data_IF_382911523647
#
_entry.id   IF_382911523647
#
_cell.length_a   1.000
_cell.length_b   1.000
_cell.length_c   1.000
_cell.angle_alpha   90.00
_cell.angle_beta   90.00
_cell.angle_gamma   90.00
#
_symmetry.space_group_name_H-M   'P 1'
#
loop_
_entity.id
_entity.type
_entity.pdbx_description
1 polymer ?
#
# COMPACT_ATOMS: atom_id res chain seq x y z
N UNK A 1 -0.89 -38.10 9.50
CA UNK A 1 -1.92 -37.65 9.86
C UNK A 1 -2.26 -36.59 10.37
N UNK A 2 -2.42 -35.27 9.76
CA UNK A 2 -2.73 -34.24 10.08
C UNK A 2 -4.14 -33.73 9.42
N UNK A 3 -5.19 -33.29 10.38
CA UNK A 3 -6.31 -32.75 10.28
C UNK A 3 -6.11 -31.69 9.72
N UNK A 4 -7.20 -31.84 8.61
CA UNK A 4 -7.90 -30.42 7.62
C UNK A 4 -8.88 -29.91 8.65
N UNK A 5 -8.37 -27.93 8.56
CA UNK A 5 -9.01 -27.55 9.60
C UNK A 5 -10.37 -26.83 8.26
N UNK A 6 -11.30 -27.62 8.90
CA UNK A 6 -12.65 -27.06 8.12
C UNK A 6 -13.24 -25.82 9.18
N UNK A 7 -12.96 -24.87 8.34
CA UNK A 7 -13.13 -23.30 8.59
C UNK A 7 -13.31 -22.21 7.35
N UNK A 8 -12.93 -22.60 6.36
CA UNK A 8 -12.31 -21.49 5.95
C UNK A 8 -13.84 -21.43 4.51
N UNK A 9 -14.38 -20.00 5.21
CA UNK A 9 -15.65 -19.85 4.20
C UNK A 9 -14.99 -19.26 2.59
N UNK A 10 -15.86 -20.42 2.20
CA UNK A 10 -15.82 -20.62 0.59
C UNK A 10 -16.10 -19.37 -0.15
N UNK A 11 -15.32 -18.67 -1.02
CA UNK A 11 -15.65 -17.50 -1.89
C UNK A 11 -16.81 -17.64 -2.54
N UNK A 12 -18.17 -16.78 -2.31
CA UNK A 12 -19.46 -16.90 -2.84
C UNK A 12 -19.86 -16.79 -4.29
N UNK A 13 -18.88 -15.98 -4.47
CA UNK A 13 -19.49 -15.42 -6.26
C UNK A 13 -18.74 -15.85 -6.85
N UNK A 14 -19.15 -16.74 -8.08
CA UNK A 14 -19.45 -17.27 -9.30
C UNK A 14 -20.00 -16.92 -10.53
N UNK A 15 -19.93 -16.99 -11.34
CA UNK A 15 -21.37 -16.35 -12.31
C UNK A 15 -20.70 -16.45 -13.69
N UNK A 16 -20.91 -17.40 -14.56
CA UNK A 16 -20.99 -17.51 -16.01
C UNK A 16 -22.05 -17.38 -16.79
N UNK A 17 -21.67 -17.18 -17.61
CA UNK A 17 -22.97 -15.95 -19.04
C UNK A 17 -22.73 -16.91 -20.06
N UNK A 18 -23.91 -17.22 -20.42
CA UNK A 18 -23.88 -17.63 -21.91
C UNK A 18 -24.52 -16.30 -23.14
N UNK A 19 -23.34 -15.91 -23.51
CA UNK A 19 -23.92 -15.51 -24.91
C UNK A 19 -23.97 -15.65 -26.24
N UNK A 20 -25.19 -15.36 -26.73
CA UNK A 20 -25.38 -15.55 -28.34
C UNK A 20 -24.90 -14.37 -28.92
N UNK A 21 -25.26 -14.74 -30.11
CA UNK A 21 -24.36 -13.40 -31.68
C UNK A 21 -25.32 -12.03 -31.14
N UNK A 22 -26.55 -12.51 -30.51
CA UNK A 22 -27.35 -10.90 -30.68
C UNK A 22 -26.86 -10.13 -29.14
N UNK A 23 -25.93 -10.75 -28.30
CA UNK A 23 -25.65 -9.99 -26.75
C UNK A 23 -26.66 -10.49 -25.76
N UNK A 24 -28.01 -11.36 -26.23
CA UNK A 24 -28.90 -11.54 -24.67
C UNK A 24 -27.65 -12.94 -24.29
N UNK A 25 -28.13 -12.43 -22.97
CA UNK A 25 -27.75 -13.29 -21.61
C UNK A 25 -28.92 -14.67 -21.51
N UNK A 26 -28.16 -15.94 -21.23
CA UNK A 26 -28.53 -16.93 -20.55
C UNK A 26 -27.67 -17.07 -19.55
N UNK A 27 -28.80 -17.72 -18.15
CA UNK A 27 -28.56 -17.92 -17.32
C UNK A 27 -28.56 -19.24 -17.18
N UNK A 28 -26.97 -19.79 -16.98
CA UNK A 28 -26.82 -21.46 -16.71
C UNK A 28 -26.71 -21.86 -15.18
N UNK A 29 -27.67 -22.32 -14.77
CA UNK A 29 -27.55 -23.53 -13.23
C UNK A 29 -26.81 -23.76 -12.56
N UNK A 30 -26.61 -23.62 -11.39
CA UNK A 30 -25.12 -23.74 -10.78
C UNK A 30 -24.59 -24.78 -9.60
N UNK A 31 -23.45 -25.89 -10.59
CA UNK A 31 -22.75 -26.75 -9.42
C UNK A 31 -21.59 -26.35 -9.66
N UNK A 32 -20.65 -26.38 -8.60
CA UNK A 32 -19.25 -26.61 -8.77
C UNK A 32 -18.54 -27.38 -8.09
N UNK A 33 -17.31 -27.90 -8.38
CA UNK A 33 -16.03 -28.74 -7.76
C UNK A 33 -14.70 -28.20 -7.92
N UNK A 34 -14.90 -26.92 -7.75
CA UNK A 34 -13.55 -26.07 -7.76
C UNK A 34 -12.72 -26.38 -6.89
N UNK A 35 -11.56 -27.08 -6.51
CA UNK A 35 -10.96 -27.47 -5.23
C UNK A 35 -9.56 -26.83 -5.53
N UNK A 36 -9.64 -25.69 -4.63
CA UNK A 36 -8.65 -25.54 -3.60
C UNK A 36 -7.23 -26.05 -3.58
N UNK A 37 -6.13 -25.88 -4.43
CA UNK A 37 -5.10 -27.10 -4.71
C UNK A 37 -3.79 -26.80 -3.71
N UNK A 38 -3.71 -24.92 -3.12
CA UNK A 38 -2.94 -24.71 -2.78
C UNK A 38 -3.42 -22.99 -2.69
N UNK A 39 -2.06 -22.07 -2.22
CA UNK A 39 -2.39 -20.53 -1.55
C UNK A 39 -2.26 -20.16 -2.90
N UNK A 40 -3.03 -19.23 -3.47
CA UNK A 40 -2.53 -18.63 -4.53
C UNK A 40 -3.31 -18.68 -5.96
N UNK A 41 -3.80 -19.91 -5.98
CA UNK A 41 -3.78 -20.90 -7.32
C UNK A 41 -5.41 -21.30 -7.45
N UNK A 42 -6.25 -21.20 -8.73
CA UNK A 42 -7.21 -22.17 -8.64
C UNK A 42 -7.11 -22.85 -9.55
N UNK A 43 -7.70 -24.03 -9.11
CA UNK A 43 -7.29 -25.22 -10.53
C UNK A 43 -8.59 -25.82 -10.37
N UNK A 44 -8.88 -26.73 -11.78
CA UNK A 44 -9.79 -27.94 -11.45
C UNK A 44 -11.25 -27.41 -12.54
N UNK A 45 -12.41 -28.18 -12.20
CA UNK A 45 -13.49 -27.92 -13.66
C UNK A 45 -14.62 -27.33 -13.13
N UNK A 46 -14.34 -25.84 -14.19
CA UNK A 46 -16.05 -25.54 -13.65
C UNK A 46 -16.96 -26.37 -14.48
N UNK A 47 -18.34 -26.51 -14.16
CA UNK A 47 -18.97 -27.25 -15.11
C UNK A 47 -20.78 -26.27 -14.36
N UNK A 48 -21.15 -26.11 -16.02
CA UNK A 48 -22.73 -25.67 -15.68
C UNK A 48 -23.74 -26.68 -16.32
N UNK A 49 -24.79 -26.57 -16.57
CA UNK A 49 -25.94 -26.96 -16.62
C UNK A 49 -26.32 -26.31 -18.54
N UNK A 50 -26.25 -27.46 -19.25
CA UNK A 50 -26.38 -26.50 -20.57
C UNK A 50 -28.05 -25.67 -20.76
N UNK A 51 -28.17 -24.64 -21.30
CA UNK A 51 -29.09 -24.07 -21.79
C UNK A 51 -30.32 -24.77 -22.33
N UNK A 52 -31.71 -24.93 -21.92
CA UNK A 52 -32.62 -25.55 -22.77
C UNK A 52 -33.03 -25.57 -24.29
N UNK A 53 -32.58 -23.83 -24.06
CA UNK A 53 -32.24 -23.67 -26.06
C UNK A 53 -30.94 -22.48 -26.41
N UNK A 54 -30.13 -23.35 -27.16
CA UNK A 54 -28.97 -23.13 -27.41
C UNK A 54 -28.46 -22.81 -29.14
N UNK A 55 -30.13 -22.54 -29.30
CA UNK A 55 -30.00 -22.31 -31.20
C UNK A 55 -29.51 -20.68 -31.70
N UNK A 56 -29.51 -19.84 -30.67
CA UNK A 56 -28.78 -19.13 -30.68
C UNK A 56 -27.40 -18.62 -30.49
N UNK A 57 -27.18 -19.63 -29.52
CA UNK A 57 -25.50 -19.47 -29.04
C UNK A 57 -24.55 -20.26 -29.96
N UNK A 58 -23.65 -19.36 -29.81
CA UNK A 58 -22.23 -19.87 -30.77
C UNK A 58 -21.08 -20.09 -29.99
N UNK A 59 -21.06 -19.87 -28.67
CA UNK A 59 -19.94 -20.25 -27.52
C UNK A 59 -20.52 -20.07 -26.01
N UNK A 60 -19.38 -20.52 -25.29
CA UNK A 60 -19.76 -20.14 -23.77
C UNK A 60 -18.92 -19.20 -23.33
N UNK A 61 -18.87 -17.62 -23.01
CA UNK A 61 -17.79 -16.87 -22.69
C UNK A 61 -18.10 -17.01 -20.71
N UNK A 62 -16.84 -17.55 -20.55
CA UNK A 62 -16.36 -18.08 -19.19
C UNK A 62 -15.84 -16.63 -18.56
N UNK A 63 -16.41 -16.09 -17.63
CA UNK A 63 -15.85 -15.40 -16.81
C UNK A 63 -16.03 -15.28 -15.50
N UNK A 64 -14.68 -14.74 -13.94
CA UNK A 64 -14.39 -14.59 -12.87
C UNK A 64 -15.40 -13.29 -12.98
N UNK A 65 -16.33 -13.03 -12.00
CA UNK A 65 -17.50 -11.79 -11.34
C UNK A 65 -17.60 -11.73 -10.40
N UNK A 66 -17.26 -10.37 -9.63
CA UNK A 66 -17.42 -9.84 -8.20
C UNK A 66 -19.28 -9.14 -8.54
N UNK A 67 -19.08 -8.39 -9.43
CA UNK A 67 -20.52 -7.63 -9.72
C UNK A 67 -20.76 -7.64 -10.96
N UNK A 68 -22.14 -7.22 -11.96
CA UNK A 68 -22.08 -7.21 -13.47
C UNK A 68 -21.82 -6.34 -14.02
N UNK A 69 -20.69 -5.62 -13.29
CA UNK A 69 -19.55 -4.67 -13.92
C UNK A 69 -17.85 -4.98 -13.93
N UNK A 70 -18.01 -6.23 -12.87
CA UNK A 70 -16.76 -6.84 -13.15
C UNK A 70 -16.30 -7.88 -12.95
N UNK A 71 -15.75 -8.47 -14.11
CA UNK A 71 -15.31 -9.31 -14.91
C UNK A 71 -14.32 -9.67 -15.16
N UNK A 72 -13.40 -10.94 -15.00
CA UNK A 72 -11.91 -11.18 -15.62
C UNK A 72 -12.33 -12.36 -16.29
N UNK A 73 -12.21 -12.37 -17.88
CA UNK A 73 -12.30 -13.01 -18.91
C UNK A 73 -11.26 -14.35 -18.52
N UNK A 74 -11.50 -16.12 -18.79
CA UNK A 74 -11.00 -17.17 -18.80
C UNK A 74 -11.05 -17.71 -19.71
N UNK A 75 -11.88 -17.40 -20.75
CA UNK A 75 -11.89 -18.02 -22.20
C UNK A 75 -13.12 -18.49 -22.50
N UNK A 76 -12.91 -18.83 -24.43
CA UNK A 76 -14.85 -19.56 -24.46
C UNK A 76 -14.39 -20.98 -24.79
N UNK A 77 -16.01 -21.33 -24.99
CA UNK A 77 -15.64 -22.70 -25.15
C UNK A 77 -17.00 -23.25 -26.09
N UNK A 78 -16.96 -23.95 -26.86
CA UNK A 78 -17.38 -24.55 -27.89
C UNK A 78 -19.46 -24.91 -27.35
N UNK A 79 -20.59 -24.48 -27.97
CA UNK A 79 -21.86 -25.13 -27.78
C UNK A 79 -21.68 -26.31 -27.44
N UNK A 80 -22.69 -26.62 -26.35
CA UNK A 80 -22.62 -28.21 -25.84
C UNK A 80 -21.59 -29.16 -25.12
N UNK A 81 -20.36 -27.95 -24.49
CA UNK A 81 -19.78 -28.28 -23.32
C UNK A 81 -20.72 -27.98 -22.62
N UNK A 82 -20.57 -28.71 -21.22
CA UNK A 82 -20.48 -28.08 -20.22
C UNK A 82 -19.49 -27.97 -19.04
N UNK A 83 -18.61 -28.09 -19.41
CA UNK A 83 -17.46 -27.62 -18.68
C UNK A 83 -16.23 -26.85 -19.19
N UNK A 84 -15.45 -26.45 -18.48
CA UNK A 84 -14.04 -25.64 -18.22
C UNK A 84 -12.96 -26.24 -17.49
N UNK A 85 -11.79 -26.48 -17.99
CA UNK A 85 -11.05 -27.08 -17.28
C UNK A 85 -10.08 -25.78 -16.76
N UNK A 86 -9.47 -25.01 -15.44
CA UNK A 86 -8.83 -24.09 -15.22
C UNK A 86 -7.83 -25.31 -15.13
N UNK A 87 -6.39 -24.54 -15.40
CA UNK A 87 -5.19 -25.20 -15.20
C UNK A 87 -4.87 -25.18 -13.82
N UNK A 88 -4.16 -25.95 -13.32
CA UNK A 88 -3.87 -26.77 -11.32
C UNK A 88 -3.07 -24.88 -10.98
N UNK A 89 -2.35 -24.49 -12.01
CA UNK A 89 -1.65 -23.44 -11.56
C UNK A 89 -2.09 -22.25 -11.90
N UNK A 90 -3.37 -21.73 -12.49
CA UNK A 90 -4.26 -20.59 -12.45
C UNK A 90 -3.90 -19.32 -11.40
N UNK A 91 -2.98 -18.70 -11.73
CA UNK A 91 -2.12 -18.00 -10.47
C UNK A 91 -3.27 -16.56 -10.85
N UNK A 92 -3.82 -16.41 -9.31
CA UNK A 92 -4.89 -15.19 -9.42
C UNK A 92 -4.23 -13.96 -9.43
N UNK A 93 -3.08 -14.14 -9.66
CA UNK A 93 -2.12 -12.53 -10.41
C UNK A 93 -3.12 -12.45 -11.58
N UNK A 94 -3.33 -13.26 -12.08
CA UNK A 94 -3.91 -12.77 -13.91
C UNK A 94 -5.38 -11.60 -13.57
N UNK A 95 -6.03 -11.87 -12.57
CA UNK A 95 -7.42 -11.18 -12.33
C UNK A 95 -7.08 -9.88 -11.60
N UNK A 96 -7.13 -8.68 -12.29
CA UNK A 96 -6.28 -7.54 -12.01
C UNK A 96 -7.15 -6.64 -12.06
N UNK A 97 -7.86 -6.93 -10.63
CA UNK A 97 -9.40 -6.10 -10.41
C UNK A 97 -9.61 -6.25 -8.23
N UNK A 98 -7.98 -6.29 -7.55
CA UNK A 98 -8.03 -6.46 -6.10
C UNK A 98 -7.38 -4.84 -5.80
N UNK A 99 -6.34 -4.22 -6.61
CA UNK A 99 -5.49 -3.35 -5.97
C UNK A 99 -5.81 -2.00 -6.20
N UNK A 100 -6.58 -1.58 -7.27
CA UNK A 100 -7.20 -0.12 -7.63
C UNK A 100 -8.54 -0.16 -6.53
N UNK A 101 -9.09 -0.89 -5.93
CA UNK A 101 -10.48 -0.20 -5.12
C UNK A 101 -10.22 -0.20 -3.53
N UNK A 102 -9.10 -1.22 -3.40
CA UNK A 102 -8.51 -1.37 -1.82
C UNK A 102 -6.94 -0.88 -1.81
N UNK A 103 -6.58 0.14 -2.64
CA UNK A 103 -5.44 0.89 -2.85
C UNK A 103 -5.96 2.21 -1.97
N UNK A 104 -5.26 2.62 -1.32
CA UNK A 104 -5.39 4.20 -0.25
C UNK A 104 -5.59 5.30 -1.38
N UNK A 105 -5.29 6.78 -1.21
CA UNK A 105 -5.51 8.07 -1.65
C UNK A 105 -4.92 9.15 -1.16
N UNK A 106 -5.34 9.93 -1.62
CA UNK A 106 -4.77 11.59 -1.48
C UNK A 106 -4.08 11.56 -0.23
N UNK A 107 -2.80 10.76 -0.56
CA UNK A 107 -1.27 10.40 0.04
C UNK A 107 -0.59 11.64 0.02
N UNK A 108 -0.47 12.54 1.38
CA UNK A 108 0.39 13.83 1.53
C UNK A 108 1.22 13.71 3.16
N UNK A 109 2.72 14.17 2.81
CA UNK A 109 3.29 14.17 3.84
C UNK A 109 3.81 15.71 3.85
N UNK A 110 4.09 16.23 4.48
CA UNK A 110 5.02 17.61 5.39
C UNK A 110 5.98 17.30 5.57
N UNK A 111 7.40 17.68 5.32
CA UNK A 111 8.63 17.57 6.10
C UNK A 111 8.59 18.68 7.50
N UNK A 112 8.87 18.18 8.39
CA UNK A 112 8.72 19.49 9.34
C UNK A 112 10.20 19.41 10.44
N UNK A 113 10.93 18.48 9.92
CA UNK A 113 12.42 18.59 10.39
C UNK A 113 13.26 19.48 9.83
N UNK A 114 13.70 20.28 9.44
CA UNK A 114 14.33 21.25 8.98
C UNK A 114 16.17 21.03 9.05
N UNK A 115 16.22 19.89 9.28
CA UNK A 115 17.45 19.66 9.11
C UNK A 115 17.90 18.28 8.11
N UNK A 116 19.19 19.06 6.90
CA UNK A 116 19.04 18.28 5.50
C UNK A 116 19.51 17.21 6.07
N UNK A 117 18.91 16.46 4.82
CA UNK A 117 18.63 15.15 4.71
C UNK A 117 18.18 14.18 5.56
N UNK A 118 17.28 14.79 6.47
CA UNK A 118 16.32 14.40 7.59
C UNK A 118 15.27 14.44 7.12
N UNK A 119 14.43 13.92 8.07
CA UNK A 119 12.72 13.55 7.62
C UNK A 119 11.71 13.69 8.97
N UNK A 120 10.81 14.25 9.19
CA UNK A 120 9.91 14.37 10.31
C UNK A 120 8.72 14.87 10.21
N UNK A 121 7.56 14.55 10.57
CA UNK A 121 6.48 15.35 10.90
C UNK A 121 5.36 13.90 10.56
N UNK A 122 3.98 14.38 9.70
CA UNK A 122 2.80 13.29 9.63
C UNK A 122 2.32 12.90 8.25
N UNK A 123 2.68 11.91 7.99
CA UNK A 123 2.02 11.25 6.70
C UNK A 123 0.39 10.82 6.75
N UNK A 124 -0.37 11.41 5.93
CA UNK A 124 -1.39 11.51 5.88
C UNK A 124 -2.10 10.55 4.44
N UNK A 125 -3.05 9.79 4.47
CA UNK A 125 -3.80 9.11 3.31
C UNK A 125 -5.60 8.87 3.62
N UNK A 126 -5.69 8.67 2.71
CA UNK A 126 -7.42 8.51 2.58
C UNK A 126 -7.41 7.02 2.41
N UNK A 127 -8.07 6.50 2.99
CA UNK A 127 -8.62 4.83 3.51
C UNK A 127 -9.52 4.21 1.58
N UNK A 128 -8.78 3.09 1.70
CA UNK A 128 -9.79 3.04 0.42
C UNK A 128 -10.87 2.48 0.16
N UNK A 129 -12.07 2.79 -1.24
CA UNK A 129 -12.59 2.56 -1.28
C UNK A 129 -13.88 1.05 -0.77
N UNK A 130 -12.73 0.05 -0.69
CA UNK A 130 -13.46 -1.31 -0.31
C UNK A 130 -11.81 -1.67 0.91
N UNK A 131 -12.20 -1.63 2.39
CA UNK A 131 -11.97 -2.56 3.21
C UNK A 131 -11.97 -3.58 3.66
N UNK A 132 -12.50 -4.43 3.27
CA UNK A 132 -12.98 -5.55 3.27
C UNK A 132 -12.17 -6.85 3.81
N UNK A 133 -11.11 -6.38 3.32
CA UNK A 133 -9.75 -7.10 2.76
C UNK A 133 -8.33 -6.66 2.99
N UNK A 134 -8.38 -5.36 3.31
CA UNK A 134 -7.43 -4.74 3.88
C UNK A 134 -7.37 -5.22 5.47
N UNK A 135 -6.24 -5.63 5.91
CA UNK A 135 -6.20 -5.90 7.77
C UNK A 135 -4.77 -4.77 8.39
N UNK A 136 -3.93 -4.51 7.12
CA UNK A 136 -3.14 -3.32 7.25
C UNK A 136 -2.58 -2.63 6.74
N UNK A 137 -2.10 -1.43 6.52
CA UNK A 137 -1.49 -0.47 6.19
C UNK A 137 0.45 -1.04 6.24
N UNK A 138 1.05 -0.36 5.47
CA UNK A 138 2.30 -0.98 5.37
C UNK A 138 3.01 0.38 4.72
N UNK A 139 4.04 1.19 5.09
CA UNK A 139 4.80 2.67 4.61
C UNK A 139 6.16 2.02 4.73
N UNK A 140 6.54 2.42 3.60
CA UNK A 140 8.42 2.31 3.19
C UNK A 140 8.91 3.51 2.85
N UNK A 141 10.00 3.81 2.84
CA UNK A 141 10.77 4.71 1.73
C UNK A 141 11.45 4.01 0.60
N UNK A 142 10.63 4.58 -0.64
CA UNK A 142 11.22 4.36 -1.56
C UNK A 142 12.01 5.03 -2.53
N UNK A 143 12.95 4.31 -3.49
CA UNK A 143 14.00 5.38 -4.79
C UNK A 143 12.95 5.67 -5.76
N UNK A 144 11.57 5.62 -5.78
CA UNK A 144 10.43 6.05 -6.71
C UNK A 144 9.27 5.74 -6.38
N UNK A 145 8.34 6.19 -7.24
CA UNK A 145 6.77 6.08 -6.86
C UNK A 145 5.91 5.17 -6.76
N UNK A 146 6.84 3.85 -7.23
CA UNK A 146 6.70 2.34 -7.64
C UNK A 146 6.91 1.80 -6.32
N UNK A 147 7.98 2.56 -5.55
CA UNK A 147 8.25 1.74 -4.39
C UNK A 147 9.65 0.68 -4.34
N UNK A 148 10.67 1.11 -5.85
CA UNK A 148 11.61 0.58 -5.56
C UNK A 148 12.81 0.43 -4.35
N UNK A 149 13.04 0.02 -3.81
CA UNK A 149 14.40 -0.55 -3.08
C UNK A 149 13.51 -0.08 -1.94
N UNK A 150 11.98 -0.07 -1.74
CA UNK A 150 11.21 -0.19 -0.36
C UNK A 150 11.38 -1.15 0.76
N UNK A 151 12.49 -1.19 0.91
CA UNK A 151 12.66 -2.52 2.15
C UNK A 151 12.40 -1.57 4.00
N UNK A 152 12.38 -0.31 3.89
CA UNK A 152 13.04 0.01 5.10
C UNK A 152 11.24 0.82 5.44
N UNK A 153 10.67 -0.25 6.66
CA UNK A 153 9.73 0.68 6.80
C UNK A 153 10.08 1.84 7.64
N UNK A 154 9.04 2.76 7.72
CA UNK A 154 9.13 4.00 8.27
C UNK A 154 8.13 3.68 9.78
N UNK A 155 7.92 4.81 11.10
CA UNK A 155 6.86 4.88 11.66
C UNK A 155 7.07 4.56 13.27
N UNK A 156 6.42 5.34 14.37
CA UNK A 156 6.29 5.13 15.61
C UNK A 156 5.93 3.90 16.41
N UNK A 157 4.70 4.04 15.79
CA UNK A 157 3.57 2.41 16.56
C UNK A 157 4.21 1.54 15.84
N UNK A 158 4.96 0.33 16.23
CA UNK A 158 5.40 -0.68 16.09
C UNK A 158 4.57 -1.69 16.81
N UNK A 159 3.50 -2.00 16.29
CA UNK A 159 2.97 -3.72 16.24
C UNK A 159 3.55 -4.85 15.32
N UNK A 160 4.32 -5.60 15.98
CA UNK A 160 5.04 -6.71 15.61
C UNK A 160 3.91 -7.79 14.75
N UNK A 161 3.53 -8.13 13.37
CA UNK A 161 2.89 -8.96 13.32
C UNK A 161 3.69 -10.35 13.58
N UNK A 162 2.94 -11.55 13.28
CA UNK A 162 3.20 -12.71 13.66
C UNK A 162 4.52 -13.42 12.80
N UNK A 163 4.54 -12.71 11.07
CA UNK A 163 5.41 -13.59 10.35
C UNK A 163 6.75 -12.54 10.26
N UNK A 164 6.82 -11.29 11.34
CA UNK A 164 7.84 -10.84 11.50
C UNK A 164 7.84 -9.31 10.99
N UNK A 165 6.76 -8.94 9.85
CA UNK A 165 7.09 -7.81 8.98
C UNK A 165 5.99 -7.06 10.32
N UNK A 166 6.24 -5.32 9.72
CA UNK A 166 6.05 -4.42 10.69
C UNK A 166 4.62 -3.68 9.92
N UNK A 167 3.40 -3.24 10.65
CA UNK A 167 2.25 -3.30 10.13
C UNK A 167 1.40 -2.64 10.78
N UNK A 168 0.65 -1.55 10.06
CA UNK A 168 0.04 -0.55 11.22
C UNK A 168 -1.40 -1.19 10.70
N UNK A 169 -2.32 -1.34 11.81
CA UNK A 169 -4.20 -1.75 11.24
C UNK A 169 -4.52 -1.02 10.86
N UNK A 170 -5.59 -0.77 9.76
CA UNK A 170 -6.55 -0.34 8.79
C UNK A 170 -7.15 0.87 9.34
N UNK A 171 -7.19 0.95 11.11
CA UNK A 171 -7.84 2.10 11.05
C UNK A 171 -7.08 3.24 11.62
N UNK A 172 -5.69 3.63 11.11
CA UNK A 172 -4.91 4.54 10.90
C UNK A 172 -4.76 5.27 9.52
N UNK A 173 -5.08 6.37 9.39
CA UNK A 173 -5.34 7.35 8.30
C UNK A 173 -4.04 8.05 8.13
N UNK A 174 -2.98 7.78 9.24
CA UNK A 174 -1.96 8.81 9.26
C UNK A 174 -0.85 7.76 10.01
N UNK A 175 0.23 8.37 9.55
CA UNK A 175 1.91 8.12 10.47
C UNK A 175 2.65 9.02 10.70
N UNK A 176 2.62 9.16 12.26
CA UNK A 176 4.14 9.82 12.60
C UNK A 176 5.68 9.40 12.01
N UNK A 177 6.22 10.26 11.19
CA UNK A 177 7.79 10.25 10.87
C UNK A 177 8.22 10.69 12.38
N UNK A 178 9.28 9.69 12.85
CA UNK A 178 9.67 10.51 13.81
C UNK A 178 10.74 11.85 13.12
N UNK A 179 11.23 13.19 13.98
CA UNK A 179 12.41 13.77 13.76
C UNK A 179 13.69 13.47 13.64
N UNK A 180 14.47 13.81 13.42
CA UNK A 180 16.13 13.17 12.73
C UNK A 180 15.83 11.70 12.19
N UNK A 181 15.26 11.28 11.20
CA UNK A 181 14.59 10.32 10.43
C UNK A 181 15.98 10.80 9.05
N UNK A 182 16.30 9.68 9.13
CA UNK A 182 17.95 9.71 7.97
C UNK A 182 17.35 9.50 6.24
N UNK A 183 16.89 10.66 5.55
CA UNK A 183 15.80 10.40 4.33
C UNK A 183 17.13 9.70 3.43
N UNK A 184 18.36 9.47 3.81
CA UNK A 184 19.33 8.99 2.51
C UNK A 184 19.27 9.07 0.79
N UNK A 185 19.17 8.05 0.01
CA UNK A 185 19.04 8.44 -1.40
C UNK A 185 17.39 7.86 -1.33
N UNK A 186 16.31 7.72 -0.29
CA UNK A 186 14.97 7.91 -0.75
C UNK A 186 14.59 9.22 -1.68
N UNK A 187 13.36 9.04 -2.36
CA UNK A 187 12.82 10.17 -2.97
C UNK A 187 11.56 10.07 -2.53
N UNK A 188 10.65 9.09 -2.06
CA UNK A 188 9.20 9.00 -1.84
C UNK A 188 8.47 8.22 -0.56
N UNK A 189 8.07 8.30 -0.09
CA UNK A 189 7.39 7.51 0.91
C UNK A 189 5.86 7.03 -0.34
N UNK A 190 5.71 5.59 0.36
CA UNK A 190 5.32 5.08 -0.51
C UNK A 190 4.40 3.97 0.40
N UNK A 191 2.97 3.62 0.18
CA UNK A 191 2.10 3.01 1.16
C UNK A 191 1.26 2.04 0.33
N UNK A 192 1.08 1.10 1.08
CA UNK A 192 0.53 -0.35 0.50
C UNK A 192 -0.63 -0.69 1.40
N UNK A 193 -1.31 -1.46 0.75
CA UNK A 193 -2.57 -2.07 1.53
C UNK A 193 -2.37 -3.58 1.74
N UNK A 194 -2.35 -4.46 3.01
CA UNK A 194 -2.09 -5.91 3.61
C UNK A 194 -2.99 -6.67 4.09
N UNK A 195 -3.16 -7.35 3.31
CA UNK A 195 -3.90 -8.39 4.02
C UNK A 195 -3.14 -9.77 4.76
N UNK A 196 -3.95 -10.81 5.27
CA UNK A 196 -3.32 -11.89 5.91
C UNK A 196 -2.59 -12.65 4.64
N UNK A 197 -3.53 -12.54 3.75
CA UNK A 197 -2.58 -12.97 2.51
C UNK A 197 -1.78 -12.54 1.38
N UNK A 198 -1.68 -11.27 0.91
CA UNK A 198 -1.09 -11.03 0.52
C UNK A 198 -0.87 -9.25 0.60
N UNK A 199 0.49 -8.38 0.54
CA UNK A 199 0.57 -7.48 0.28
C UNK A 199 0.00 -6.66 -1.24
N UNK A 200 -0.17 -5.49 -1.47
CA UNK A 200 -0.58 -4.64 -3.00
C UNK A 200 0.69 -4.61 -3.43
N UNK A 201 0.82 -4.99 -4.64
CA UNK A 201 1.97 -5.17 -5.90
C UNK A 201 2.49 -3.64 -6.43
N UNK A 202 1.18 -2.81 -5.96
CA UNK A 202 1.27 -1.41 -6.89
C UNK A 202 0.81 -0.54 -5.99
N UNK A 203 1.95 0.44 -4.50
CA UNK A 203 1.78 1.37 -3.80
C UNK A 203 0.99 2.97 -4.57
N UNK A 204 0.65 3.54 -3.18
CA UNK A 204 0.25 4.73 -3.46
C UNK A 204 2.00 6.02 -3.10
N UNK A 205 2.32 6.85 -3.77
CA UNK A 205 3.26 6.94 -3.46
C UNK A 205 3.50 9.03 -3.03
N UNK A 206 3.86 9.29 -1.96
CA UNK A 206 4.00 11.17 -1.76
C UNK A 206 5.59 10.82 -2.34
N UNK A 207 5.78 11.99 -2.66
CA UNK A 207 7.03 12.44 -3.29
C UNK A 207 7.66 12.57 -2.10
N UNK A 208 8.72 12.74 -1.71
CA UNK A 208 10.00 13.21 -0.58
C UNK A 208 9.98 15.26 -1.46
N UNK A 209 9.89 16.22 0.23
CA UNK A 209 10.19 17.32 -0.25
C UNK A 209 11.17 17.55 1.16
N UNK A 210 12.32 17.58 0.72
CA UNK A 210 13.32 17.72 2.04
C UNK A 210 13.20 19.75 2.19
N UNK A 211 12.78 19.89 3.12
CA UNK A 211 12.47 21.72 3.72
C UNK A 211 13.66 21.97 4.68
N UNK A 212 14.72 22.30 4.28
CA UNK A 212 15.71 22.73 5.25
C UNK A 212 15.64 24.45 6.05
N UNK A 213 16.28 24.60 6.67
CA UNK A 213 16.16 25.99 7.53
C UNK A 213 17.58 26.25 8.26
N UNK A 214 18.59 27.04 7.46
CA UNK A 214 19.26 26.67 8.54
C UNK A 214 19.99 28.71 8.80
N UNK A 215 20.04 28.99 9.94
CA UNK A 215 20.65 30.30 10.20
C UNK A 215 22.04 30.39 9.56
N UNK A 216 22.26 31.68 9.07
CA UNK A 216 23.75 32.08 8.94
C UNK A 216 24.28 33.45 9.61
N UNK A 217 25.87 33.67 9.59
CA UNK A 217 26.51 34.75 10.37
C UNK A 217 25.72 34.69 11.81
N UNK A 218 26.28 33.73 12.21
CA UNK A 218 25.89 33.49 13.87
C UNK A 218 27.06 33.72 14.72
N UNK A 219 26.53 35.19 15.42
CA UNK A 219 28.02 36.27 16.33
C UNK A 219 27.17 36.11 17.54
N UNK A 220 28.49 35.79 18.54
CA UNK A 220 28.54 36.48 19.74
C UNK A 220 29.42 37.00 20.21
N UNK A 221 28.94 38.24 20.76
CA UNK A 221 30.47 39.35 21.48
C UNK A 221 29.93 39.55 22.32
N UNK A 222 31.01 38.76 23.62
CA UNK A 222 30.96 38.88 25.17
C UNK A 222 31.17 39.77 25.66
N UNK A 223 30.78 40.41 26.30
CA UNK A 223 30.83 41.91 27.25
C UNK A 223 30.83 41.68 28.62
N UNK A 224 30.82 40.28 28.87
CA UNK A 224 31.36 40.48 30.53
C UNK A 224 32.90 40.28 30.55
N UNK A 225 32.76 40.97 31.83
CA UNK A 225 34.41 41.12 32.52
C UNK A 225 34.65 39.88 33.62
N UNK A 226 34.17 38.65 33.72
CA UNK A 226 33.96 38.21 34.63
C UNK A 226 34.51 36.47 34.16
N UNK A 227 35.78 35.95 34.39
CA UNK A 227 36.12 34.94 33.80
C UNK A 227 35.56 33.78 33.63
N UNK A 228 34.73 33.13 34.11
CA UNK A 228 33.47 32.23 34.90
C UNK A 228 31.92 33.13 34.29
N UNK A 229 31.74 34.13 33.40
CA UNK A 229 30.45 34.36 33.17
C UNK A 229 30.37 33.93 31.90
N UNK A 230 28.93 34.53 30.68
CA UNK A 230 28.78 34.54 29.67
C UNK A 230 28.07 35.74 29.28
N UNK A 231 28.21 37.08 28.86
CA UNK A 231 27.21 37.95 28.52
C UNK A 231 27.49 38.63 27.43
N UNK A 232 26.43 38.91 26.70
CA UNK A 232 26.13 39.14 25.26
C UNK A 232 25.11 39.43 24.72
N UNK A 233 24.96 39.97 23.59
CA UNK A 233 23.84 39.72 22.33
C UNK A 233 24.62 38.60 21.09
N UNK A 234 23.99 37.40 21.51
CA UNK A 234 23.76 36.39 20.52
C UNK A 234 22.93 36.68 19.13
N UNK A 235 23.82 37.16 17.91
CA UNK A 235 22.96 37.59 16.98
C UNK A 235 23.27 36.34 15.66
N UNK A 236 22.25 36.61 14.69
CA UNK A 236 21.92 35.17 13.52
C UNK A 236 21.32 35.95 12.46
N UNK A 237 21.71 35.46 11.09
CA UNK A 237 20.68 36.15 10.40
C UNK A 237 19.55 34.80 9.96
N UNK A 238 18.43 34.82 9.99
CA UNK A 238 17.60 34.24 9.48
C UNK A 238 17.78 33.21 8.16
N UNK A 239 17.10 32.03 8.30
CA UNK A 239 17.14 31.21 7.04
C UNK A 239 16.14 31.93 5.84
N UNK A 240 17.13 31.88 4.41
CA UNK A 240 16.18 32.66 3.44
C UNK A 240 14.54 32.20 3.27
N UNK A 241 13.67 30.94 4.15
CA UNK A 241 12.54 30.96 4.04
C UNK A 241 12.18 30.64 5.46
N UNK A 242 11.55 31.14 6.27
CA UNK A 242 11.09 31.27 7.56
C UNK A 242 9.46 30.33 7.43
N UNK A 243 8.84 30.18 6.52
CA UNK A 243 7.69 29.79 6.51
C UNK A 243 7.16 28.52 7.35
N UNK A 244 8.25 27.45 6.95
CA UNK A 244 7.91 26.63 8.19
C UNK A 244 8.89 26.54 10.02
N UNK A 245 10.06 27.99 9.92
CA UNK A 245 10.35 28.35 11.29
C UNK A 245 9.60 28.58 12.51
N UNK A 246 8.87 27.67 13.21
CA UNK A 246 8.09 28.26 14.06
C UNK A 246 8.72 28.55 15.43
N UNK A 247 10.13 27.86 15.92
CA UNK A 247 11.09 28.38 16.67
C UNK A 247 12.36 28.28 17.01
N UNK A 248 13.51 29.21 17.15
CA UNK A 248 14.81 28.86 17.78
C UNK A 248 15.25 28.16 19.09
N UNK A 249 15.43 27.40 18.87
CA UNK A 249 16.12 27.26 20.44
C UNK A 249 17.90 27.05 20.10
N UNK A 250 18.23 28.14 21.81
CA UNK A 250 19.51 27.83 21.72
C UNK A 250 19.97 27.70 22.84
N UNK A 251 20.91 26.52 22.82
CA UNK A 251 21.57 25.47 23.92
C UNK A 251 23.27 25.85 24.02
N UNK A 252 23.65 26.16 24.90
CA UNK A 252 24.78 26.05 25.09
C UNK A 252 25.63 24.46 25.16
N UNK A 253 27.03 24.29 24.14
CA UNK A 253 27.45 23.32 23.81
C UNK A 253 28.74 23.21 24.07
N UNK A 254 29.16 22.39 24.93
CA UNK A 254 30.43 21.47 25.27
C UNK A 254 31.46 21.33 23.74
N UNK A 255 32.36 21.98 23.61
CA UNK A 255 33.33 21.49 22.98
C UNK A 255 34.03 20.32 22.75
N UNK A 256 33.76 19.52 21.66
CA UNK A 256 34.89 18.49 21.73
C UNK A 256 36.07 19.14 21.15
N UNK A 257 37.28 18.74 21.74
CA UNK A 257 38.42 19.10 21.07
C UNK A 257 38.89 17.85 20.19
N UNK A 258 38.96 18.65 19.10
CA UNK A 258 39.66 17.47 17.94
C UNK A 258 41.09 17.41 18.09
N UNK A 259 41.48 16.57 18.76
CA UNK A 259 42.71 16.49 18.49
C UNK A 259 43.67 16.02 17.09
#
# INVERSE_FOLDING_TARGET
>A
MGGRRKGESKPTAWAYVARNTAGTTAYAERQHDVKDLDQFEIGGVLSWKNPSDFSEVTDYEVDWRLTSTNRSYLGNVSIGTNSFDVPSETGLQSFSIIETVASVSAINFVDLDLDTDELGGRLLWQEPSSTERVEFYVVYLALDSVGTGGEVPVGAQRTTLPTGHWADKVNITALDILYDTPRQNFSHLVVYTRSSLAEQTTPVAAALSDTFATVSNVTFADYDLDATDIGGPLTWDPPGDVSEVVTYIVYLARAVRRT
#
